data_IF_008327697427
#
_entry.id   IF_008327697427
#
_cell.length_a   1.000
_cell.length_b   1.000
_cell.length_c   1.000
_cell.angle_alpha   90.00
_cell.angle_beta   90.00
_cell.angle_gamma   90.00
#
_symmetry.space_group_name_H-M   'P 1'
#
loop_
_entity.id
_entity.type
_entity.pdbx_description
1 polymer ?
#
# COMPACT_ATOMS: atom_id res chain seq x y z
N UNK A 1 5.34 15.52 19.18
CA UNK A 1 6.49 14.59 18.30
C UNK A 1 6.92 15.99 17.04
N UNK A 2 8.32 15.89 17.09
CA UNK A 2 8.93 17.04 16.38
C UNK A 2 8.28 17.62 15.03
N UNK A 3 7.60 18.61 14.51
CA UNK A 3 6.72 18.71 13.49
C UNK A 3 8.25 18.96 12.44
N UNK A 4 9.50 19.38 12.81
CA UNK A 4 10.96 19.59 12.26
C UNK A 4 11.57 18.01 11.36
N UNK A 5 11.69 17.10 12.07
CA UNK A 5 11.84 16.30 11.79
C UNK A 5 11.11 15.31 10.98
N UNK A 6 9.86 15.45 11.16
CA UNK A 6 8.52 15.02 10.21
C UNK A 6 8.54 15.62 8.69
N UNK A 7 8.70 17.27 8.52
CA UNK A 7 8.95 17.57 6.96
C UNK A 7 10.11 17.18 6.67
N UNK A 8 11.63 17.10 7.56
CA UNK A 8 12.51 16.51 6.97
C UNK A 8 12.34 15.05 6.04
N UNK A 9 11.92 14.39 7.21
CA UNK A 9 11.85 12.71 6.47
C UNK A 9 10.82 13.27 5.45
N UNK A 10 9.85 13.56 5.03
CA UNK A 10 9.19 14.38 3.90
C UNK A 10 9.86 14.51 3.09
N UNK A 11 10.26 15.29 3.30
CA UNK A 11 11.45 16.56 2.08
C UNK A 11 12.64 15.42 1.35
N UNK A 12 13.04 14.06 2.36
CA UNK A 12 13.89 13.64 1.92
C UNK A 12 13.44 12.62 1.28
N UNK A 13 11.82 11.42 1.74
CA UNK A 13 11.41 10.93 0.74
C UNK A 13 10.79 11.09 -0.27
N UNK A 14 10.47 12.86 -0.79
CA UNK A 14 10.12 13.16 -2.10
C UNK A 14 11.10 13.38 -2.78
N UNK A 15 12.67 13.12 -2.65
CA UNK A 15 13.54 13.86 -3.24
C UNK A 15 14.69 12.41 -3.48
N UNK A 16 15.60 12.49 -4.71
CA UNK A 16 16.45 11.54 -5.34
C UNK A 16 17.90 11.50 -4.42
N UNK A 17 17.53 11.33 -3.38
CA UNK A 17 18.43 11.03 -2.28
C UNK A 17 18.50 10.26 -1.33
N UNK A 18 18.87 8.71 -1.65
CA UNK A 18 19.15 7.53 -1.05
C UNK A 18 19.94 7.25 0.14
N UNK A 19 21.49 7.91 0.01
CA UNK A 19 22.36 7.78 0.89
C UNK A 19 21.77 8.75 2.25
N UNK A 20 21.38 9.72 1.67
CA UNK A 20 21.11 10.64 3.04
C UNK A 20 19.54 10.04 4.03
N UNK A 21 18.87 9.07 3.01
CA UNK A 21 17.67 8.90 3.72
C UNK A 21 17.94 7.34 4.05
N UNK A 22 18.95 6.72 3.82
CA UNK A 22 19.80 5.52 4.56
C UNK A 22 20.39 5.99 5.58
N UNK A 23 21.11 7.03 5.94
CA UNK A 23 21.86 7.72 7.37
C UNK A 23 20.83 7.95 8.23
N UNK A 24 19.52 8.78 7.58
CA UNK A 24 18.40 9.29 8.15
C UNK A 24 17.89 8.42 8.87
N UNK A 25 17.45 7.40 8.35
CA UNK A 25 16.46 5.97 8.69
C UNK A 25 17.41 4.82 9.53
N UNK A 26 18.34 4.96 9.44
CA UNK A 26 19.27 4.19 10.68
C UNK A 26 19.53 4.76 11.48
N UNK A 27 19.61 6.26 11.90
CA UNK A 27 19.81 7.12 13.27
C UNK A 27 18.40 6.94 13.79
N UNK A 28 17.01 7.18 12.83
CA UNK A 28 15.75 7.18 13.86
C UNK A 28 15.04 6.13 14.38
N UNK A 29 15.56 4.66 14.10
CA UNK A 29 15.14 3.40 14.23
C UNK A 29 13.56 3.17 13.61
N UNK A 30 13.08 1.81 13.38
CA UNK A 30 12.10 1.64 12.46
C UNK A 30 10.97 2.15 13.22
N UNK A 31 10.92 1.80 14.68
CA UNK A 31 9.32 2.33 15.29
C UNK A 31 9.20 3.86 14.55
N UNK A 32 10.25 4.37 14.57
CA UNK A 32 9.97 5.91 14.61
C UNK A 32 9.14 5.83 13.13
N UNK A 33 10.00 5.54 12.41
CA UNK A 33 10.01 5.46 11.06
C UNK A 33 8.59 5.09 10.35
N UNK A 34 8.12 3.48 10.98
CA UNK A 34 6.68 3.26 10.53
C UNK A 34 5.66 4.68 11.04
N UNK A 35 5.60 5.27 12.31
CA UNK A 35 5.13 6.12 13.36
C UNK A 35 4.99 6.97 11.96
N UNK A 36 6.12 7.74 11.21
CA UNK A 36 6.10 8.79 10.30
C UNK A 36 4.95 8.54 8.72
N UNK A 37 6.02 7.10 8.58
CA UNK A 37 4.93 6.38 7.35
C UNK A 37 3.67 6.27 7.46
N UNK A 38 2.97 5.99 8.62
CA UNK A 38 1.65 6.12 8.78
C UNK A 38 1.00 7.11 8.59
N UNK A 39 1.82 8.65 9.57
CA UNK A 39 1.10 10.25 9.35
C UNK A 39 1.43 10.17 7.75
N UNK A 40 2.40 9.94 6.86
CA UNK A 40 2.20 10.35 5.72
C UNK A 40 1.08 9.59 4.83
N UNK A 41 1.11 8.84 5.32
CA UNK A 41 -0.08 7.57 4.64
C UNK A 41 -1.39 7.73 4.88
N UNK A 42 -1.66 8.09 6.14
CA UNK A 42 -2.78 8.49 6.50
C UNK A 42 -3.65 9.95 6.00
N UNK A 43 -2.77 10.71 5.72
CA UNK A 43 -3.33 11.70 4.94
C UNK A 43 -2.71 12.17 3.37
N UNK A 44 -2.42 10.83 2.92
CA UNK A 44 -1.84 10.71 1.56
C UNK A 44 -2.69 11.56 0.80
N UNK A 45 -3.90 11.92 0.90
CA UNK A 45 -4.95 12.54 -0.10
C UNK A 45 -4.65 14.11 -0.19
N UNK A 46 -4.41 14.70 0.94
CA UNK A 46 -4.14 16.16 1.38
C UNK A 46 -2.79 16.28 0.93
N UNK A 47 -1.68 15.72 1.02
CA UNK A 47 -0.27 15.51 0.33
C UNK A 47 -0.20 15.40 -0.88
N UNK A 48 -0.52 14.33 -1.02
CA UNK A 48 -0.40 14.29 -2.45
C UNK A 48 -0.58 15.24 -3.51
N UNK A 49 -2.16 15.91 -3.02
CA UNK A 49 -2.78 17.70 -4.14
C UNK A 49 -1.36 18.14 -4.10
N UNK A 50 -0.71 18.48 -3.25
CA UNK A 50 0.83 19.65 -4.18
C UNK A 50 1.69 19.11 -4.66
N UNK A 51 1.48 17.61 -4.60
CA UNK A 51 2.93 16.89 -5.43
C UNK A 51 2.62 16.97 -6.86
N UNK A 52 3.45 16.55 -7.72
CA UNK A 52 3.27 16.43 -9.09
C UNK A 52 2.97 14.78 -9.08
N UNK A 53 2.50 14.25 -10.06
CA UNK A 53 2.50 13.31 -9.95
C UNK A 53 3.70 11.79 -10.38
N UNK A 54 4.64 13.38 -10.64
CA UNK A 54 6.23 12.17 -10.79
C UNK A 54 6.70 11.99 -9.31
N UNK A 55 6.34 12.88 -8.51
CA UNK A 55 6.34 12.99 -7.07
C UNK A 55 6.08 11.85 -6.69
N UNK A 56 4.79 11.88 -6.70
CA UNK A 56 4.01 10.82 -5.87
C UNK A 56 4.38 9.64 -5.90
N UNK A 57 4.63 8.93 -7.26
CA UNK A 57 5.21 7.87 -7.41
C UNK A 57 6.54 8.14 -7.09
N UNK A 58 7.44 8.88 -6.86
CA UNK A 58 9.02 8.38 -6.20
C UNK A 58 8.34 8.42 -5.04
N UNK A 59 7.60 8.99 -4.44
CA UNK A 59 7.26 8.57 -2.84
C UNK A 59 6.78 7.53 -2.46
N UNK A 60 5.82 6.91 -3.19
CA UNK A 60 5.48 5.51 -3.18
C UNK A 60 6.76 4.54 -3.49
N UNK A 61 7.02 4.31 -4.72
CA UNK A 61 8.05 3.51 -4.63
C UNK A 61 9.18 3.26 -3.55
N UNK A 62 10.15 4.49 -3.28
CA UNK A 62 10.31 4.60 -1.74
C UNK A 62 10.15 4.13 -0.82
N UNK A 63 8.95 4.36 -0.18
CA UNK A 63 8.22 3.89 0.80
C UNK A 63 8.25 2.18 0.75
N UNK A 64 8.27 1.55 -0.48
CA UNK A 64 8.38 0.13 -0.60
C UNK A 64 9.85 -0.24 -1.28
N UNK A 65 10.61 0.47 -0.77
CA UNK A 65 12.11 0.07 -1.07
C UNK A 65 12.74 0.25 0.11
N UNK A 66 14.57 -0.42 -0.04
CA UNK A 66 14.94 0.14 1.11
C UNK A 66 15.61 1.74 1.18
N UNK A 67 15.87 2.02 2.23
CA UNK A 67 15.30 2.16 3.63
C UNK A 67 14.00 1.75 4.77
N UNK A 68 13.12 2.32 3.72
CA UNK A 68 11.96 2.29 4.16
C UNK A 68 10.71 1.09 4.16
N UNK A 69 11.37 0.11 3.21
CA UNK A 69 10.37 -1.23 2.85
C UNK A 69 9.68 -1.70 3.57
N UNK A 70 8.30 -1.23 3.77
CA UNK A 70 7.06 -1.39 4.84
C UNK A 70 7.01 -2.59 5.06
N UNK A 71 6.82 -3.61 3.88
CA UNK A 71 6.31 -4.56 4.30
C UNK A 71 7.74 -5.56 5.35
N UNK A 72 8.73 -5.11 5.35
CA UNK A 72 9.99 -5.66 6.15
C UNK A 72 9.82 -5.08 7.19
N UNK A 73 9.19 -3.89 7.98
CA UNK A 73 9.34 -3.53 9.11
C UNK A 73 8.10 -4.09 9.77
N UNK A 74 6.79 -3.85 8.69
CA UNK A 74 5.76 -5.07 9.37
C UNK A 74 6.18 -6.55 9.97
N UNK A 75 7.04 -6.95 9.30
CA UNK A 75 7.50 -8.37 9.69
C UNK A 75 8.77 -8.45 10.80
N UNK A 76 9.38 -7.67 10.98
CA UNK A 76 10.34 -7.73 11.86
C UNK A 76 9.50 -7.22 13.41
N UNK A 77 8.89 -8.11 13.38
CA UNK A 77 8.40 -8.23 14.87
C UNK A 77 9.20 -8.02 16.35
N UNK A 78 10.15 -7.78 16.50
CA UNK A 78 10.40 -6.85 17.72
C UNK A 78 10.51 -5.89 17.44
N UNK A 79 9.83 -4.59 16.76
CA UNK A 79 9.90 -3.49 16.73
C UNK A 79 8.12 -2.78 16.70
N UNK A 80 7.41 -3.71 16.14
CA UNK A 80 5.84 -2.94 15.92
C UNK A 80 5.09 -3.94 16.81
N UNK A 81 4.30 -3.81 17.43
CA UNK A 81 2.97 -4.55 17.94
C UNK A 81 1.95 -4.48 16.68
N UNK A 82 1.26 -5.84 17.17
CA UNK A 82 -0.05 -5.94 16.53
C UNK A 82 -0.96 -4.80 16.11
N UNK A 83 -1.01 -3.80 16.83
CA UNK A 83 -2.03 -2.77 16.58
C UNK A 83 -1.21 -1.63 15.66
N UNK A 84 -0.13 -1.99 16.14
CA UNK A 84 0.88 -0.50 15.53
C UNK A 84 0.85 -1.48 13.69
N UNK A 85 1.00 -2.72 13.44
CA UNK A 85 1.13 -3.10 12.15
C UNK A 85 -0.37 -3.02 11.36
N UNK A 86 -1.54 -3.11 12.36
CA UNK A 86 -2.56 -2.99 11.69
C UNK A 86 -2.91 -1.45 11.57
N UNK A 87 -2.53 -0.48 12.18
CA UNK A 87 -2.45 1.05 11.77
C UNK A 87 -1.25 1.34 10.43
N UNK A 88 -0.26 0.88 10.21
CA UNK A 88 0.42 0.69 8.73
C UNK A 88 -0.90 0.32 7.93
N UNK A 89 -1.25 -0.54 7.67
CA UNK A 89 -2.36 -1.64 6.71
C UNK A 89 -3.93 -0.33 6.53
N UNK A 90 -4.55 0.11 7.65
CA UNK A 90 -5.24 1.40 7.54
C UNK A 90 -4.86 2.64 6.84
N UNK A 91 -3.63 2.86 6.84
CA UNK A 91 -2.93 3.97 6.37
C UNK A 91 -2.46 3.43 5.17
N UNK A 92 -2.24 2.80 4.29
CA UNK A 92 -2.19 2.20 3.21
C UNK A 92 -3.32 2.07 2.36
N UNK A 93 -4.72 1.71 3.43
CA UNK A 93 -5.86 1.81 2.72
C UNK A 93 -6.16 3.45 2.24
N UNK A 94 -5.63 4.12 2.87
CA UNK A 94 -5.73 5.83 2.69
C UNK A 94 -5.32 6.03 1.13
N UNK A 95 -4.45 5.61 0.64
CA UNK A 95 -3.42 5.60 -0.62
C UNK A 95 -3.88 5.23 -1.48
N UNK A 96 -4.54 3.50 -1.44
CA UNK A 96 -5.62 3.91 -2.59
C UNK A 96 -7.01 4.11 -2.74
N UNK A 97 -7.72 4.35 -1.33
CA UNK A 97 -8.88 5.57 -1.69
C UNK A 97 -8.32 6.86 -1.86
N UNK A 98 -7.32 7.28 -2.21
CA UNK A 98 -7.01 9.01 -2.92
C UNK A 98 -6.91 8.50 -4.25
N UNK A 99 -6.51 7.94 -5.33
CA UNK A 99 -6.81 7.15 -6.30
C UNK A 99 -7.60 8.04 -7.17
N UNK A 100 -8.89 7.96 -6.90
CA UNK A 100 -9.90 8.73 -7.10
C UNK A 100 -9.77 10.40 -7.36
N UNK A 101 -9.41 10.54 -6.89
CA UNK A 101 -9.29 12.35 -6.43
C UNK A 101 -7.70 13.06 -7.30
N UNK A 102 -7.27 11.88 -7.04
CA UNK A 102 -5.31 12.40 -7.70
C UNK A 102 -5.30 12.20 -9.14
N UNK A 103 -5.78 11.40 -9.82
CA UNK A 103 -6.15 10.82 -11.04
C UNK A 103 -7.17 10.99 -11.96
N UNK A 104 -7.37 11.36 -13.30
CA UNK A 104 -8.16 11.18 -14.09
C UNK A 104 -8.79 9.96 -14.12
N UNK A 105 -9.61 9.45 -14.84
CA UNK A 105 -10.02 8.35 -15.67
C UNK A 105 -8.93 7.50 -16.48
N UNK A 106 -7.99 8.17 -17.41
CA UNK A 106 -7.38 7.71 -18.13
C UNK A 106 -5.77 6.85 -17.94
N UNK A 107 -5.44 6.64 -16.53
CA UNK A 107 -4.52 7.00 -15.54
C UNK A 107 -4.35 5.34 -16.02
N UNK A 108 -2.55 5.29 -16.41
CA UNK A 108 -1.78 3.45 -16.46
C UNK A 108 -1.87 3.03 -14.88
N UNK A 109 -2.68 1.71 -15.52
CA UNK A 109 -2.41 0.79 -14.07
C UNK A 109 -1.09 0.23 -13.82
N UNK A 110 0.15 0.87 -14.17
CA UNK A 110 1.76 0.64 -14.12
C UNK A 110 2.15 1.93 -13.54
N UNK A 111 1.38 2.81 -12.49
CA UNK A 111 1.50 3.85 -11.04
C UNK A 111 2.19 2.69 -10.17
N UNK A 112 3.05 3.31 -9.41
CA UNK A 112 3.46 2.97 -7.43
C UNK A 112 1.82 2.83 -6.81
N UNK A 113 0.73 3.09 -7.47
CA UNK A 113 -0.53 3.48 -6.73
C UNK A 113 -0.99 2.36 -6.92
N UNK A 114 -0.86 1.39 -7.83
CA UNK A 114 -1.50 -0.19 -8.01
C UNK A 114 -0.80 -1.37 -7.36
N UNK A 115 0.75 -0.93 -7.48
CA UNK A 115 1.43 -1.67 -7.20
C UNK A 115 1.93 -1.47 -5.57
N UNK A 116 1.33 -0.76 -4.87
CA UNK A 116 1.98 -0.19 -3.77
C UNK A 116 1.52 -1.45 -2.63
N UNK A 117 0.01 -2.45 -2.93
CA UNK A 117 -0.42 -3.39 -2.23
C UNK A 117 0.88 -4.60 -1.67
N UNK A 118 1.78 -4.74 -3.69
CA UNK A 118 2.62 -5.75 -3.80
C UNK A 118 3.94 -5.19 -2.75
N UNK A 119 4.42 -4.20 -2.66
CA UNK A 119 5.62 -3.44 -1.70
C UNK A 119 4.86 -4.31 -0.15
N UNK A 120 3.69 -4.15 0.14
CA UNK A 120 3.30 -4.41 1.79
C UNK A 120 3.02 -5.96 2.01
N UNK A 121 2.65 -6.62 0.97
CA UNK A 121 2.08 -8.31 0.69
C UNK A 121 3.65 -8.95 0.88
N UNK A 122 4.74 -8.23 0.29
CA UNK A 122 5.87 -9.02 0.16
C UNK A 122 6.95 -9.58 1.28
N UNK A 123 6.56 -8.68 2.29
CA UNK A 123 6.93 -9.00 3.54
C UNK A 123 6.48 -9.94 4.50
N UNK A 124 5.19 -10.12 4.52
CA UNK A 124 3.95 -10.74 5.38
C UNK A 124 4.07 -12.44 5.34
N UNK A 125 4.58 -12.92 6.40
CA UNK A 125 3.97 -14.22 6.71
C UNK A 125 3.60 -14.77 7.54
N UNK A 126 2.83 -13.53 8.20
CA UNK A 126 2.10 -13.73 9.54
C UNK A 126 0.46 -13.63 9.42
N UNK A 127 -0.01 -14.77 9.14
CA UNK A 127 -1.52 -14.91 9.50
C UNK A 127 -1.89 -14.28 10.22
N UNK A 128 -1.81 -13.69 11.44
CA UNK A 128 -2.54 -11.93 11.80
C UNK A 128 -2.68 -10.74 11.17
N UNK A 129 -1.98 -10.65 10.68
CA UNK A 129 -1.77 -9.30 10.12
C UNK A 129 -2.11 -9.49 8.33
N UNK A 130 -1.62 -10.69 7.87
CA UNK A 130 -2.49 -11.25 6.80
C UNK A 130 -4.03 -11.18 6.68
N UNK A 131 -4.81 -11.73 7.40
CA UNK A 131 -6.15 -11.53 7.59
C UNK A 131 -6.50 -10.11 7.37
N UNK A 132 -5.77 -9.18 7.66
CA UNK A 132 -6.01 -7.45 8.43
C UNK A 132 -6.19 -7.06 7.11
N UNK A 133 -5.04 -7.18 6.01
CA UNK A 133 -4.84 -6.84 4.85
C UNK A 133 -6.07 -7.51 3.75
N UNK A 134 -6.36 -9.23 4.23
CA UNK A 134 -7.62 -9.55 3.23
C UNK A 134 -8.61 -9.22 3.42
N UNK A 135 -9.09 -8.56 4.98
CA UNK A 135 -9.91 -7.61 5.34
C UNK A 135 -10.45 -6.62 4.21
N UNK A 136 -9.23 -5.56 4.33
CA UNK A 136 -9.30 -4.70 3.95
C UNK A 136 -9.21 -4.46 2.45
N UNK A 137 -8.17 -5.06 1.82
CA UNK A 137 -8.16 -5.44 0.61
C UNK A 137 -10.10 -5.93 -0.08
N UNK A 138 -10.82 -6.69 0.67
CA UNK A 138 -11.70 -7.07 0.30
C UNK A 138 -13.22 -6.33 0.51
N UNK A 139 -12.56 -5.80 1.27
CA UNK A 139 -13.99 -3.98 1.46
C UNK A 139 -13.07 -3.32 0.01
N UNK A 140 -12.21 -2.46 0.05
CA UNK A 140 -11.96 -1.50 -1.51
C UNK A 140 -11.89 -2.31 -2.55
N UNK A 141 -12.30 -3.76 -3.08
CA UNK A 141 -12.79 -4.19 -3.77
C UNK A 141 -13.96 -4.36 -4.36
N UNK A 142 -14.80 -3.80 -3.28
CA UNK A 142 -16.28 -3.57 -3.45
C UNK A 142 -16.49 -2.14 -3.47
N UNK A 143 -15.61 -1.13 -3.27
CA UNK A 143 -15.51 0.08 -3.57
C UNK A 143 -16.23 0.66 -4.89
N UNK A 144 -17.19 1.99 -4.96
CA UNK A 144 -18.05 2.06 -5.98
C UNK A 144 -16.76 2.74 -6.82
N UNK A 145 -15.63 2.70 -7.23
CA UNK A 145 -14.97 3.36 -8.11
C UNK A 145 -13.67 2.50 -8.89
N UNK A 146 -13.96 2.19 -10.03
CA UNK A 146 -13.34 0.79 -10.56
C UNK A 146 -11.87 0.50 -10.16
N UNK A 147 -11.41 2.29 -9.81
CA UNK A 147 -9.82 2.57 -10.04
C UNK A 147 -9.45 1.58 -8.68
N UNK A 148 -9.86 2.19 -7.77
CA UNK A 148 -9.92 1.30 -6.24
C UNK A 148 -10.03 0.02 -6.12
N UNK A 149 -11.23 -0.96 -6.80
CA UNK A 149 -11.52 -1.81 -7.04
C UNK A 149 -10.46 -2.52 -7.43
N UNK A 150 -9.28 -2.19 -9.01
CA UNK A 150 -8.79 -2.99 -9.57
C UNK A 150 -6.88 -2.70 -8.65
N UNK A 151 -7.42 -1.52 -8.27
CA UNK A 151 -5.80 -1.66 -6.80
C UNK A 151 -5.97 -2.19 -5.95
N UNK A 152 -7.26 -2.53 -5.42
CA UNK A 152 -7.52 -3.77 -4.31
C UNK A 152 -7.51 -5.29 -5.12
N UNK A 153 -7.83 -5.37 -6.28
CA UNK A 153 -7.68 -6.76 -6.54
C UNK A 153 -6.08 -7.46 -6.78
N UNK A 154 -5.49 -6.63 -7.71
CA UNK A 154 -4.16 -6.35 -7.61
C UNK A 154 -3.48 -6.78 -6.53
N UNK A 155 -3.90 -5.99 -5.16
CA UNK A 155 -3.07 -6.26 -4.18
C UNK A 155 -3.61 -7.83 -3.86
N UNK A 156 -4.89 -8.19 -3.71
CA UNK A 156 -5.71 -9.48 -3.66
C UNK A 156 -5.11 -10.42 -4.64
N UNK A 157 -4.76 -10.66 -5.25
CA UNK A 157 -3.30 -11.46 -6.46
C UNK A 157 -2.42 -11.91 -6.18
N UNK A 158 -1.53 -10.88 -5.02
CA UNK A 158 -0.33 -11.02 -4.58
C UNK A 158 -0.35 -11.68 -3.19
N UNK A 159 -1.37 -11.62 -3.07
CA UNK A 159 -1.92 -12.04 -1.38
C UNK A 159 -1.94 -13.32 -1.41
N UNK A 160 -0.96 -13.86 -0.97
CA UNK A 160 -0.78 -15.38 0.05
C UNK A 160 -1.60 -15.97 1.05
N UNK A 161 -2.91 -16.22 0.94
CA UNK A 161 -3.86 -16.25 2.06
C UNK A 161 -5.10 -17.30 1.30
N UNK A 162 -5.28 -17.97 2.70
CA UNK A 162 -6.16 -19.07 2.47
C UNK A 162 -7.92 -18.44 1.95
N UNK A 163 -8.10 -17.38 2.96
CA UNK A 163 -9.79 -16.33 2.18
C UNK A 163 -9.25 -15.64 1.12
N UNK A 164 -8.39 -15.36 0.33
CA UNK A 164 -8.26 -14.13 -1.05
C UNK A 164 -9.64 -15.19 -1.99
N UNK A 165 -9.46 -16.26 -2.45
CA UNK A 165 -10.11 -16.92 -3.28
C UNK A 165 -11.97 -16.35 -3.24
N UNK A 166 -12.33 -16.61 -1.88
CA UNK A 166 -13.47 -15.80 -1.29
C UNK A 166 -13.91 -14.84 -1.46
N UNK A 167 -12.74 -13.96 -1.27
CA UNK A 167 -12.95 -11.87 -1.70
C UNK A 167 -12.98 -12.16 -2.85
N UNK A 168 -12.28 -12.79 -3.95
CA UNK A 168 -12.20 -12.54 -5.15
C UNK A 168 -14.21 -13.10 -5.86
N UNK A 169 -14.15 -14.15 -5.20
CA UNK A 169 -15.47 -15.04 -5.83
C UNK A 169 -16.59 -13.80 -5.01
N UNK A 170 -16.62 -13.45 -4.07
CA UNK A 170 -17.42 -12.16 -3.68
C UNK A 170 -17.60 -10.65 -4.91
N UNK A 171 -16.34 -10.55 -5.02
CA UNK A 171 -16.39 -9.18 -5.90
C UNK A 171 -17.54 -9.59 -7.51
N UNK A 172 -16.85 -10.99 -7.57
CA UNK A 172 -17.64 -11.56 -9.13
C UNK A 172 -18.94 -11.86 -8.90
N UNK A 173 -19.54 -11.72 -7.63
CA UNK A 173 -20.69 -12.12 -7.61
C UNK A 173 -21.35 -10.78 -7.58
N UNK A 174 -20.82 -9.27 -7.31
CA UNK A 174 -21.40 -7.95 -7.56
C UNK A 174 -21.11 -7.75 -9.26
N UNK A 175 -20.25 -8.16 -9.91
CA UNK A 175 -19.59 -8.11 -10.99
C UNK A 175 -19.46 -9.24 -11.92
N UNK A 176 -20.75 -9.89 -12.08
CA UNK A 176 -20.54 -11.09 -12.95
C UNK A 176 -20.19 -11.08 -14.29
N UNK A 177 -20.09 -9.68 -14.93
CA UNK A 177 -19.36 -9.46 -15.68
C UNK A 177 -18.06 -10.13 -15.65
N UNK A 178 -17.01 -9.69 -14.72
CA UNK A 178 -16.28 -9.91 -14.92
C UNK A 178 -15.48 -10.95 -14.59
N UNK A 179 -16.39 -12.40 -14.27
CA UNK A 179 -16.15 -13.74 -14.19
C UNK A 179 -15.14 -14.41 -15.33
N UNK A 180 -15.44 -13.84 -16.71
CA UNK A 180 -14.63 -14.31 -17.30
C UNK A 180 -13.30 -13.94 -17.70
N UNK A 181 -12.59 -12.72 -17.44
CA UNK A 181 -11.74 -12.21 -17.57
C UNK A 181 -10.25 -12.87 -16.78
N UNK A 182 -9.41 -13.43 -17.69
CA UNK A 182 -8.58 -13.85 -17.06
C UNK A 182 -7.34 -13.29 -16.65
N UNK A 183 -7.22 -11.73 -16.34
CA UNK A 183 -6.48 -11.30 -15.02
C UNK A 183 -7.31 -11.56 -13.50
N UNK A 184 -8.49 -11.26 -14.02
CA UNK A 184 -9.32 -11.77 -12.42
C UNK A 184 -8.96 -13.02 -11.87
N UNK A 185 -8.95 -14.38 -12.60
CA UNK A 185 -8.78 -15.30 -12.75
C UNK A 185 -7.29 -15.78 -12.27
N UNK A 186 -6.57 -14.28 -12.79
CA UNK A 186 -4.81 -14.78 -12.14
C UNK A 186 -4.98 -14.19 -10.69
N UNK A 187 -5.84 -13.09 -10.30
CA UNK A 187 -5.80 -12.38 -9.50
C UNK A 187 -6.75 -13.35 -7.84
N UNK A 188 -7.36 -14.32 -8.50
CA UNK A 188 -8.18 -15.43 -7.55
C UNK A 188 -6.78 -16.91 -7.45
N UNK A 189 -6.49 -16.95 -8.41
CA UNK A 189 -5.18 -18.11 -8.10
C UNK A 189 -4.00 -17.83 -7.59
N UNK A 190 -3.97 -16.48 -7.21
CA UNK A 190 -2.76 -15.74 -7.03
C UNK A 190 -1.64 -16.16 -7.67
N UNK A 191 -1.82 -15.89 -8.97
CA UNK A 191 -0.73 -15.90 -10.13
C UNK A 191 -0.64 -14.92 -10.46
N UNK A 192 -1.16 -13.38 -10.56
CA UNK A 192 -0.79 -12.18 -10.61
C UNK A 192 0.73 -12.11 -11.20
N UNK A 193 1.07 -11.26 -12.23
CA UNK A 193 2.58 -11.50 -12.80
C UNK A 193 2.99 -10.00 -12.52
#
# INVERSE_FOLDING_TARGET
>A
MGGEEFEEFLFMVSRDVDDELNDFASSEGDAQIAQWLVQILSNWRVRAQSMSHKDQDTVLWRIGSNPLFLGWKLESASKLNFDEQCEVVRAAKCVTLAIPFLFGPEEPMERGYYMWWDLLISGVDDRGIGSVILETLSDLSLHSDERVQLSALHGLGHLQHPGRAAAIDRYIHFRPEMASDPWIRQCRDGSVM
#
